data_IF_833219170904
#
_entry.id   IF_833219170904
#
_cell.length_a   1.000
_cell.length_b   1.000
_cell.length_c   1.000
_cell.angle_alpha   90.00
_cell.angle_beta   90.00
_cell.angle_gamma   90.00
#
_symmetry.space_group_name_H-M   'P 1'
#
loop_
_entity.id
_entity.type
_entity.pdbx_description
1 polymer ?
#
# COMPACT_ATOMS: atom_id res chain seq x y z
N UNK A 1 1.13 14.44 91.99
CA UNK A 1 0.21 13.68 92.37
C UNK A 1 0.04 12.16 91.82
N UNK A 2 1.08 10.99 92.22
CA UNK A 2 0.81 9.56 92.04
C UNK A 2 -0.56 9.55 92.94
N UNK A 3 -1.19 8.23 93.07
CA UNK A 3 -1.01 6.59 92.62
C UNK A 3 -1.19 6.14 91.50
N UNK A 4 -1.18 4.69 90.89
CA UNK A 4 -0.96 3.99 91.23
C UNK A 4 -1.51 2.64 91.78
N UNK A 5 -1.26 1.63 90.80
CA UNK A 5 -1.38 0.33 90.78
C UNK A 5 -3.07 -0.37 90.43
N UNK A 6 -3.25 -1.47 89.85
CA UNK A 6 -2.36 -3.49 89.57
C UNK A 6 -3.28 -3.74 87.80
N UNK A 7 -2.93 -4.16 87.53
CA UNK A 7 -2.20 -5.10 87.38
C UNK A 7 -2.72 -6.74 87.20
N UNK A 8 -3.20 -7.02 86.76
CA UNK A 8 -3.28 -8.62 85.95
C UNK A 8 -3.41 -9.12 85.05
N UNK A 9 -1.90 -10.03 84.95
CA UNK A 9 -1.20 -10.98 83.82
C UNK A 9 -2.41 -11.96 83.90
N UNK A 10 -2.61 -13.01 82.72
CA UNK A 10 -1.21 -12.79 82.14
C UNK A 10 -1.81 -14.16 81.38
N UNK A 11 -1.84 -13.91 79.54
CA UNK A 11 -1.07 -15.27 78.59
C UNK A 11 -1.01 -14.74 77.42
N UNK A 12 0.47 -15.32 76.63
CA UNK A 12 1.09 -14.88 75.79
C UNK A 12 0.88 -14.10 74.32
N UNK A 13 1.24 -13.29 74.10
CA UNK A 13 2.18 -12.77 72.39
C UNK A 13 2.27 -13.59 71.39
N UNK A 14 1.09 -13.70 70.96
CA UNK A 14 1.97 -13.83 68.77
C UNK A 14 1.68 -12.58 68.13
N UNK A 15 3.16 -11.66 68.28
CA UNK A 15 3.42 -10.50 67.57
C UNK A 15 3.57 -11.15 66.41
N UNK A 16 2.16 -10.39 65.79
CA UNK A 16 2.45 -10.05 64.18
C UNK A 16 3.31 -8.54 63.58
N UNK A 17 4.02 -8.80 62.85
CA UNK A 17 5.39 -7.55 62.45
C UNK A 17 4.19 -6.68 61.68
N UNK A 18 4.80 -5.37 62.04
CA UNK A 18 3.96 -4.30 61.23
C UNK A 18 4.17 -4.67 59.80
N UNK A 19 3.15 -3.95 59.54
CA UNK A 19 2.30 -3.46 57.54
C UNK A 19 3.92 -2.30 56.97
N UNK A 20 4.56 -2.98 56.08
CA UNK A 20 5.58 -2.47 55.71
C UNK A 20 4.58 -1.70 54.88
N UNK A 21 4.68 -0.62 54.53
CA UNK A 21 4.44 0.28 53.20
C UNK A 21 4.45 -0.24 51.69
N UNK A 22 3.22 -0.87 51.27
CA UNK A 22 3.45 -1.02 50.05
C UNK A 22 2.94 -0.14 49.36
N UNK A 23 4.11 0.50 48.89
CA UNK A 23 3.75 1.21 47.56
C UNK A 23 2.67 1.12 46.29
N UNK A 24 1.82 0.90 46.13
CA UNK A 24 0.94 0.36 45.22
C UNK A 24 2.01 1.00 43.70
N UNK A 25 2.87 0.96 43.13
CA UNK A 25 3.43 0.43 42.04
C UNK A 25 2.41 0.81 41.00
N UNK A 26 2.11 1.59 41.01
CA UNK A 26 1.07 2.22 39.30
C UNK A 26 1.39 0.97 38.75
N UNK A 27 0.98 0.28 38.13
CA UNK A 27 1.35 -0.07 36.94
C UNK A 27 0.83 0.39 35.85
N UNK A 28 2.29 1.26 35.07
CA UNK A 28 1.63 2.02 34.33
C UNK A 28 1.41 1.41 33.02
N UNK A 29 0.19 0.53 32.76
CA UNK A 29 -0.08 -0.03 31.54
C UNK A 29 0.34 1.46 30.70
N UNK A 30 1.64 1.23 29.86
CA UNK A 30 1.49 2.01 28.42
C UNK A 30 0.23 1.20 27.45
N UNK A 31 -0.45 1.54 27.71
CA UNK A 31 -1.56 0.76 27.05
C UNK A 31 -1.53 1.93 25.67
N UNK A 32 -1.55 0.87 24.39
CA UNK A 32 -1.53 1.64 23.08
C UNK A 32 -2.57 2.45 22.69
N UNK A 33 -3.58 2.28 23.47
CA UNK A 33 -4.91 2.77 23.46
C UNK A 33 -5.21 4.20 24.10
N UNK A 34 -3.88 4.69 24.85
CA UNK A 34 -3.90 6.23 25.37
C UNK A 34 -2.43 6.78 24.17
N UNK A 35 -2.15 6.16 23.09
CA UNK A 35 -1.24 6.67 22.00
C UNK A 35 -2.54 7.03 21.04
N UNK A 36 -3.36 5.72 20.65
CA UNK A 36 -4.51 5.88 19.79
C UNK A 36 -5.23 7.28 20.32
N UNK A 37 -5.75 7.12 21.61
CA UNK A 37 -6.73 8.65 21.77
C UNK A 37 -6.29 9.63 21.48
N UNK A 38 -4.93 9.93 21.04
CA UNK A 38 -4.07 11.49 21.22
C UNK A 38 -4.12 11.72 19.93
N UNK A 39 -4.33 10.55 18.68
CA UNK A 39 -4.53 10.58 17.04
C UNK A 39 -5.78 11.32 16.78
N UNK A 40 -5.32 11.96 15.79
CA UNK A 40 -6.66 12.71 15.29
C UNK A 40 -7.01 10.96 14.85
N UNK A 41 -8.81 11.30 15.20
CA UNK A 41 -9.42 10.38 15.22
C UNK A 41 -10.44 10.64 13.94
N UNK A 42 -10.80 9.28 13.15
CA UNK A 42 -11.78 9.01 12.16
C UNK A 42 -12.87 8.27 12.55
N UNK A 43 -14.12 8.91 12.29
CA UNK A 43 -15.24 7.88 12.21
C UNK A 43 -15.57 7.28 10.77
N UNK A 44 -15.12 6.27 9.79
CA UNK A 44 -15.06 5.54 8.92
C UNK A 44 -17.15 4.75 8.68
N UNK A 45 -17.66 5.40 8.11
CA UNK A 45 -18.98 5.30 7.74
C UNK A 45 -19.56 4.25 6.11
N UNK A 46 -19.37 3.34 5.80
CA UNK A 46 -19.77 2.82 4.99
C UNK A 46 -21.64 2.98 4.75
N UNK A 47 -21.61 3.08 3.54
CA UNK A 47 -22.86 2.87 3.11
C UNK A 47 -23.40 2.04 1.85
N UNK A 48 -24.21 1.55 2.07
CA UNK A 48 -24.17 -0.22 1.25
C UNK A 48 -25.09 0.10 0.21
N UNK A 49 -25.76 0.58 -1.25
CA UNK A 49 -26.51 0.30 -2.15
C UNK A 49 -26.22 -0.72 -3.14
N UNK A 50 -27.01 -0.22 -4.58
CA UNK A 50 -26.94 -0.91 -6.16
C UNK A 50 -26.26 0.30 -6.64
N UNK A 51 -25.79 0.27 -7.69
CA UNK A 51 -25.57 1.07 -8.86
C UNK A 51 -26.53 1.42 -9.76
N UNK A 52 -26.91 2.65 -10.28
CA UNK A 52 -28.27 3.07 -10.23
C UNK A 52 -27.89 3.71 -11.64
N UNK A 53 -26.79 4.12 -12.20
CA UNK A 53 -26.37 5.10 -13.46
C UNK A 53 -26.44 6.21 -12.86
N UNK A 54 -26.93 7.07 -11.66
CA UNK A 54 -26.58 8.27 -11.54
C UNK A 54 -25.90 8.56 -10.06
N UNK A 55 -25.90 9.83 -9.87
CA UNK A 55 -25.20 10.16 -8.15
C UNK A 55 -26.60 9.90 -7.93
N UNK A 56 -26.23 9.33 -6.51
CA UNK A 56 -27.05 8.83 -4.89
C UNK A 56 -26.68 9.55 -4.16
N UNK A 57 -27.76 10.87 -3.46
CA UNK A 57 -27.62 11.82 -2.54
C UNK A 57 -27.33 11.09 -1.37
N UNK A 58 -26.68 10.64 -0.21
CA UNK A 58 -26.62 10.21 0.94
C UNK A 58 -26.18 11.16 2.07
N UNK A 59 -27.18 10.87 3.34
CA UNK A 59 -26.97 12.12 4.64
C UNK A 59 -26.88 10.45 5.90
N UNK A 60 -25.76 11.24 6.13
CA UNK A 60 -25.30 10.13 8.11
C UNK A 60 -25.47 10.88 8.55
N UNK A 61 -25.92 10.19 9.60
CA UNK A 61 -26.79 10.85 10.81
C UNK A 61 -25.77 10.13 11.88
N UNK A 62 -24.60 10.64 12.80
CA UNK A 62 -24.16 9.98 14.11
C UNK A 62 -24.78 10.16 15.34
N UNK A 63 -24.57 9.72 16.46
CA UNK A 63 -24.65 9.96 17.73
C UNK A 63 -23.82 9.02 18.75
N UNK A 64 -22.82 9.84 19.42
CA UNK A 64 -21.91 9.15 20.87
C UNK A 64 -22.59 8.99 21.53
N UNK A 65 -22.29 7.19 21.84
CA UNK A 65 -23.04 6.23 22.61
C UNK A 65 -22.70 6.97 24.12
N UNK A 66 -21.57 7.07 24.29
CA UNK A 66 -21.00 7.60 26.03
C UNK A 66 -21.57 9.40 26.36
N UNK A 67 -22.74 9.73 26.08
CA UNK A 67 -23.01 11.21 26.80
C UNK A 67 -24.70 10.96 27.17
N UNK A 68 -25.41 11.99 27.63
CA UNK A 68 -26.78 12.35 28.15
C UNK A 68 -27.48 12.52 26.54
N UNK A 69 -28.77 12.16 26.09
CA UNK A 69 -28.99 12.05 25.18
C UNK A 69 -29.17 13.39 23.91
N UNK A 70 -29.27 14.43 25.37
CA UNK A 70 -29.88 15.52 24.80
C UNK A 70 -28.43 16.42 24.73
N UNK A 71 -27.45 16.17 25.25
CA UNK A 71 -25.50 16.48 25.14
C UNK A 71 -24.54 15.72 24.42
N UNK A 72 -25.20 14.57 23.28
CA UNK A 72 -24.49 13.71 23.16
C UNK A 72 -23.88 14.58 21.72
N UNK A 73 -22.93 14.56 21.08
CA UNK A 73 -22.58 15.12 19.97
C UNK A 73 -22.91 14.87 18.98
N UNK A 74 -23.58 15.22 17.87
CA UNK A 74 -25.00 14.99 16.84
C UNK A 74 -23.54 15.09 15.83
N UNK A 75 -23.77 14.41 14.98
CA UNK A 75 -23.14 14.27 13.43
C UNK A 75 -23.96 14.11 12.42
N UNK A 76 -24.22 15.59 11.22
CA UNK A 76 -24.72 15.25 10.59
C UNK A 76 -23.78 15.40 9.28
N UNK A 77 -24.04 14.73 8.09
CA UNK A 77 -22.92 14.68 7.04
C UNK A 77 -23.88 14.39 5.45
N UNK A 78 -23.94 15.30 4.41
CA UNK A 78 -24.54 15.24 3.16
C UNK A 78 -23.15 14.47 2.36
N UNK A 79 -23.37 13.40 1.61
CA UNK A 79 -21.93 13.14 0.71
C UNK A 79 -22.73 12.56 -0.28
N UNK A 80 -22.58 12.99 -1.69
CA UNK A 80 -23.29 12.33 -3.12
C UNK A 80 -22.14 11.16 -3.51
N UNK A 81 -22.60 9.69 -3.90
CA UNK A 81 -22.13 8.70 -3.99
C UNK A 81 -21.80 8.63 -5.29
N UNK A 82 -20.64 8.69 -6.68
CA UNK A 82 -20.69 9.11 -8.03
C UNK A 82 -21.34 8.74 -8.84
N UNK A 83 -21.97 8.69 -10.24
CA UNK A 83 -22.49 7.87 -10.74
C UNK A 83 -21.97 6.84 -11.40
N UNK A 84 -21.94 5.35 -10.56
CA UNK A 84 -21.83 4.57 -10.68
C UNK A 84 -22.47 3.67 -12.15
N UNK A 85 -21.67 2.70 -13.20
CA UNK A 85 -22.32 2.31 -14.46
C UNK A 85 -23.72 1.08 -13.68
N UNK A 86 -24.82 1.46 -14.45
CA UNK A 86 -25.91 0.73 -13.83
C UNK A 86 -25.75 -0.50 -14.43
N UNK A 87 -26.01 -1.58 -13.19
CA UNK A 87 -25.50 -3.00 -14.09
C UNK A 87 -24.18 -3.51 -13.40
N UNK A 88 -23.45 -2.70 -12.81
CA UNK A 88 -22.10 -2.87 -11.95
C UNK A 88 -22.08 -3.02 -10.54
N UNK A 89 -23.17 -3.60 -9.76
CA UNK A 89 -23.67 -4.62 -9.23
C UNK A 89 -23.93 -3.65 -7.70
N UNK A 90 -23.81 -4.36 -6.51
CA UNK A 90 -23.75 -3.55 -5.23
C UNK A 90 -22.17 -2.77 -5.23
N UNK A 91 -22.94 -1.84 -4.08
CA UNK A 91 -21.63 -1.01 -4.38
C UNK A 91 -21.60 -0.94 -2.42
N UNK A 92 -20.09 -0.63 -1.81
CA UNK A 92 -20.06 -0.17 -0.77
C UNK A 92 -19.18 1.70 -0.87
N UNK A 93 -19.66 2.74 -0.09
CA UNK A 93 -19.49 3.56 -0.35
C UNK A 93 -18.78 4.41 1.24
N UNK A 94 -17.52 4.20 1.24
CA UNK A 94 -17.30 4.95 2.44
C UNK A 94 -16.78 6.58 2.54
N UNK A 95 -17.77 7.22 3.82
CA UNK A 95 -17.08 8.42 3.80
C UNK A 95 -16.73 8.39 5.03
N UNK A 96 -14.93 9.36 4.93
CA UNK A 96 -14.34 9.67 6.85
C UNK A 96 -14.92 10.88 7.28
N UNK A 97 -14.44 11.14 8.61
CA UNK A 97 -15.31 11.90 8.95
C UNK A 97 -14.29 12.60 10.06
N UNK A 98 -13.42 13.00 9.68
CA UNK A 98 -12.61 13.78 10.61
C UNK A 98 -12.31 14.50 11.66
N UNK A 99 -11.66 14.50 12.82
CA UNK A 99 -11.70 15.35 14.11
C UNK A 99 -12.77 15.01 14.71
N UNK A 100 -13.62 13.74 15.17
CA UNK A 100 -14.57 13.47 15.86
C UNK A 100 -14.15 12.85 17.36
N UNK A 101 -14.74 13.24 18.51
CA UNK A 101 -14.62 12.20 19.43
C UNK A 101 -14.01 11.19 19.95
N UNK A 102 -12.93 10.71 20.44
CA UNK A 102 -13.05 9.02 20.11
C UNK A 102 -14.31 8.22 21.18
N UNK A 103 -14.29 7.12 20.82
CA UNK A 103 -15.31 6.05 21.24
C UNK A 103 -16.18 5.57 20.42
N UNK A 104 -17.47 5.02 20.83
CA UNK A 104 -18.48 4.35 20.32
C UNK A 104 -19.00 5.45 19.60
N UNK A 105 -19.52 5.18 17.80
CA UNK A 105 -20.51 6.01 17.42
C UNK A 105 -21.53 5.11 16.87
N UNK A 106 -22.95 5.53 17.25
CA UNK A 106 -24.72 4.65 16.91
C UNK A 106 -24.69 5.72 15.57
N UNK A 107 -24.28 4.59 14.34
CA UNK A 107 -24.93 5.60 12.89
C UNK A 107 -25.28 5.03 11.96
N UNK A 108 -26.63 5.91 11.65
CA UNK A 108 -27.14 5.49 10.45
C UNK A 108 -27.03 6.21 9.03
N UNK A 109 -27.34 6.10 8.12
CA UNK A 109 -26.99 6.25 6.57
C UNK A 109 -28.39 6.01 5.85
N UNK A 110 -28.86 7.07 5.45
CA UNK A 110 -30.23 7.69 4.39
C UNK A 110 -29.66 7.93 3.10
N UNK A 111 -30.98 7.54 2.06
CA UNK A 111 -30.62 8.45 1.05
C UNK A 111 -32.08 9.47 1.23
N UNK A 112 -31.09 10.75 0.64
CA UNK A 112 -32.35 11.63 1.02
C UNK A 112 -33.31 12.11 -0.60
N UNK A 113 -32.83 11.50 -1.38
CA UNK A 113 -33.57 11.14 -2.79
C UNK A 113 -34.69 10.16 -2.53
N UNK A 114 -35.36 9.42 -1.86
CA UNK A 114 -36.03 8.72 -1.14
C UNK A 114 -36.84 8.82 0.00
N UNK A 115 -37.92 9.86 -0.16
CA UNK A 115 -38.96 9.97 0.85
C UNK A 115 -39.77 8.92 1.23
N UNK A 116 -38.85 7.86 2.07
CA UNK A 116 -39.74 6.86 2.65
C UNK A 116 -39.92 6.72 4.22
N UNK A 117 -41.32 7.35 4.63
CA UNK A 117 -41.55 7.34 5.74
C UNK A 117 -41.34 5.29 6.26
N UNK A 118 -41.05 5.62 6.95
CA UNK A 118 -40.93 4.06 7.71
C UNK A 118 -39.86 2.61 7.42
N UNK A 119 -38.56 2.78 6.73
CA UNK A 119 -37.83 2.13 6.57
C UNK A 119 -36.88 2.59 7.86
N UNK A 120 -37.01 1.57 9.24
CA UNK A 120 -35.97 1.36 10.10
C UNK A 120 -34.57 1.77 9.94
N UNK A 121 -34.11 3.11 10.07
CA UNK A 121 -32.46 3.06 9.84
C UNK A 121 -31.62 2.28 10.69
N UNK A 122 -30.99 1.02 9.83
CA UNK A 122 -29.99 0.19 10.03
C UNK A 122 -28.92 1.35 11.19
N UNK A 123 -29.51 1.54 12.30
CA UNK A 123 -28.20 1.73 12.96
C UNK A 123 -27.08 0.91 13.20
N UNK A 124 -25.63 1.32 12.82
CA UNK A 124 -24.64 0.08 13.42
C UNK A 124 -23.43 0.78 14.23
N UNK A 125 -23.03 0.82 15.70
CA UNK A 125 -22.50 1.05 16.50
C UNK A 125 -21.32 0.53 15.63
N UNK A 126 -20.39 2.04 15.25
CA UNK A 126 -18.75 1.74 14.87
C UNK A 126 -17.72 2.58 15.81
N UNK A 127 -16.58 2.23 16.11
CA UNK A 127 -15.77 3.13 17.13
C UNK A 127 -15.18 3.58 15.69
N UNK A 128 -14.65 4.71 16.52
CA UNK A 128 -13.68 5.57 15.91
C UNK A 128 -12.29 4.80 16.02
N UNK A 129 -11.50 4.76 14.65
CA UNK A 129 -10.19 4.31 13.91
C UNK A 129 -9.36 5.72 14.14
N UNK A 130 -7.64 5.68 14.56
CA UNK A 130 -7.08 6.72 14.16
C UNK A 130 -7.18 7.10 12.60
N UNK A 131 -6.59 8.14 11.85
CA UNK A 131 -6.63 8.43 10.57
C UNK A 131 -6.00 7.53 9.78
N UNK A 132 -4.91 7.20 10.45
CA UNK A 132 -3.70 5.97 9.76
C UNK A 132 -4.48 4.60 9.37
N UNK A 133 -5.57 3.94 10.41
CA UNK A 133 -6.48 2.96 10.74
C UNK A 133 -7.70 3.13 9.63
N UNK A 134 -7.77 4.37 9.84
CA UNK A 134 -9.73 4.31 9.01
C UNK A 134 -9.06 3.99 7.05
N UNK A 135 -8.97 2.64 6.98
CA UNK A 135 -9.48 2.78 5.66
C UNK A 135 -10.91 2.32 5.18
N UNK A 136 -10.72 2.58 3.85
CA UNK A 136 -11.94 2.24 3.18
C UNK A 136 -12.56 0.78 3.47
N UNK A 137 -13.82 -0.09 2.50
CA UNK A 137 -13.79 -1.05 2.36
C UNK A 137 -13.01 -1.96 1.78
N UNK A 138 -12.76 -3.01 1.63
CA UNK A 138 -12.31 -4.83 1.51
C UNK A 138 -10.96 -3.88 0.96
N UNK A 139 -10.52 -3.18 1.83
CA UNK A 139 -8.39 -2.36 1.94
C UNK A 139 -7.58 -3.55 2.69
N UNK A 140 -6.71 -3.88 2.59
CA UNK A 140 -6.05 -4.80 3.20
C UNK A 140 -4.35 -4.36 3.28
N UNK A 141 -3.68 -3.18 4.01
CA UNK A 141 -3.18 -2.45 3.88
C UNK A 141 -1.58 -2.69 3.91
N UNK A 142 -1.35 -3.98 4.92
CA UNK A 142 -0.29 -4.64 5.34
C UNK A 142 0.10 -5.54 3.86
N UNK A 143 -1.11 -6.22 3.28
CA UNK A 143 -0.72 -6.42 1.78
C UNK A 143 0.25 -6.35 0.96
N UNK A 144 0.08 -5.31 0.62
CA UNK A 144 1.52 -4.42 -0.23
C UNK A 144 2.47 -4.26 0.64
N UNK A 145 3.37 -3.93 1.43
CA UNK A 145 4.29 -4.07 2.03
C UNK A 145 4.99 -5.72 1.75
N UNK A 146 4.07 -6.53 2.66
CA UNK A 146 4.59 -8.13 2.78
C UNK A 146 4.53 -8.57 1.42
N UNK A 147 4.17 -8.39 0.48
CA UNK A 147 3.72 -8.84 -1.38
C UNK A 147 5.07 -7.77 -1.82
N UNK A 148 5.53 -6.92 -1.45
CA UNK A 148 6.26 -6.12 -2.44
C UNK A 148 8.21 -6.62 -1.78
N UNK A 149 8.08 -7.06 -0.72
CA UNK A 149 9.13 -7.60 0.35
C UNK A 149 9.29 -8.91 -0.34
N UNK A 150 8.22 -9.35 -0.19
CA UNK A 150 8.62 -10.92 -0.88
C UNK A 150 9.12 -11.56 -2.52
N UNK A 151 8.44 -9.86 -3.19
CA UNK A 151 8.50 -9.52 -4.33
C UNK A 151 10.07 -9.56 -4.46
N UNK A 152 11.00 -8.43 -3.99
CA UNK A 152 11.85 -8.09 -3.45
C UNK A 152 13.20 -9.24 -3.15
N UNK A 153 12.41 -10.16 -2.50
CA UNK A 153 13.22 -11.28 -2.03
C UNK A 153 13.49 -12.24 -3.09
N UNK A 154 12.39 -12.65 -3.50
CA UNK A 154 12.32 -13.76 -4.90
C UNK A 154 13.23 -13.23 -6.08
N UNK A 155 13.28 -11.26 -6.14
CA UNK A 155 13.70 -10.94 -7.15
C UNK A 155 15.78 -10.87 -6.85
N UNK A 156 15.83 -10.83 -5.85
CA UNK A 156 17.79 -11.13 -5.45
C UNK A 156 17.67 -12.45 -5.19
N UNK A 157 17.39 -13.64 -4.76
CA UNK A 157 16.72 -14.66 -5.39
C UNK A 157 17.08 -15.53 -6.39
N UNK A 158 15.89 -14.98 -8.19
CA UNK A 158 16.48 -15.24 -9.03
C UNK A 158 17.71 -14.50 -9.58
N UNK A 159 17.86 -13.94 -9.22
CA UNK A 159 19.32 -13.08 -9.77
C UNK A 159 20.49 -14.01 -8.87
N UNK A 160 20.35 -14.11 -7.41
CA UNK A 160 22.06 -15.06 -7.24
C UNK A 160 21.65 -16.18 -7.87
N UNK A 161 20.64 -16.49 -8.44
CA UNK A 161 20.89 -18.37 -8.72
C UNK A 161 20.85 -18.16 -10.26
N UNK A 162 21.18 -17.18 -10.79
CA UNK A 162 21.17 -16.57 -12.30
C UNK A 162 22.92 -16.50 -12.14
N UNK A 163 23.28 -15.84 -11.33
CA UNK A 163 25.24 -15.20 -11.23
C UNK A 163 26.08 -16.93 -10.42
N UNK A 164 25.09 -18.09 -10.05
CA UNK A 164 25.42 -18.63 -9.32
C UNK A 164 25.55 -19.62 -10.81
N UNK A 165 25.61 -19.35 -11.80
CA UNK A 165 26.20 -20.01 -13.18
C UNK A 165 27.15 -19.07 -13.83
N UNK A 166 27.27 -17.89 -13.54
CA UNK A 166 28.51 -17.51 -14.05
C UNK A 166 29.93 -17.53 -13.60
N UNK A 167 30.92 -16.94 -13.68
CA UNK A 167 32.36 -16.82 -12.78
C UNK A 167 32.02 -15.92 -12.15
N UNK A 168 31.04 -14.93 -11.78
CA UNK A 168 30.90 -13.74 -10.69
C UNK A 168 30.99 -13.97 -9.44
N UNK A 169 31.44 -13.16 -8.22
CA UNK A 169 31.07 -12.88 -7.56
C UNK A 169 29.70 -12.92 -7.00
N UNK A 170 28.75 -14.12 -6.15
CA UNK A 170 27.25 -14.12 -6.17
C UNK A 170 27.26 -13.07 -5.15
N UNK A 171 27.86 -13.20 -4.35
CA UNK A 171 27.76 -12.53 -2.85
C UNK A 171 28.09 -10.75 -3.00
N UNK A 172 28.84 -10.36 -3.86
CA UNK A 172 29.28 -8.98 -3.84
C UNK A 172 27.94 -8.21 -4.99
N UNK A 173 27.74 -9.19 -6.06
CA UNK A 173 26.81 -8.33 -6.41
C UNK A 173 25.26 -8.14 -6.12
N UNK A 174 24.89 -9.45 -5.14
CA UNK A 174 23.81 -9.59 -4.21
C UNK A 174 23.80 -8.65 -3.60
N UNK A 175 24.79 -8.53 -2.41
CA UNK A 175 24.77 -6.94 -2.01
C UNK A 175 24.69 -5.84 -2.13
N UNK A 176 25.19 -5.74 -3.58
CA UNK A 176 25.23 -4.68 -4.38
C UNK A 176 23.26 -4.39 -4.53
N UNK A 177 23.20 -4.98 -4.63
CA UNK A 177 21.53 -5.33 -4.93
C UNK A 177 20.73 -5.03 -4.20
N UNK A 178 21.15 -5.73 -2.49
CA UNK A 178 20.19 -4.82 -1.71
C UNK A 178 20.61 -3.75 -1.39
N UNK A 179 21.87 -3.04 -1.00
CA UNK A 179 22.47 -1.78 -1.19
C UNK A 179 21.46 -1.14 -2.11
N UNK A 180 21.33 -1.55 -3.04
CA UNK A 180 20.56 -0.53 -4.04
C UNK A 180 18.96 -0.62 -3.69
N UNK A 181 18.60 -1.61 -3.21
CA UNK A 181 17.23 -1.67 -2.94
C UNK A 181 17.22 -0.68 -1.37
N UNK A 182 18.08 -0.71 -0.53
CA UNK A 182 18.01 0.37 0.33
C UNK A 182 18.08 1.59 0.38
N UNK A 183 18.64 1.83 -0.93
CA UNK A 183 19.33 3.08 -1.12
C UNK A 183 18.06 3.99 -2.10
N UNK A 184 17.75 3.19 -3.12
CA UNK A 184 16.71 3.25 -3.77
C UNK A 184 15.44 3.62 -2.64
N UNK A 185 14.81 3.07 -1.43
CA UNK A 185 13.81 3.27 -0.63
C UNK A 185 13.78 4.54 -0.09
N UNK A 186 15.30 4.87 0.50
CA UNK A 186 15.99 5.81 0.69
C UNK A 186 15.78 7.66 -0.36
N UNK A 187 16.24 7.21 -1.56
CA UNK A 187 16.02 8.03 -2.51
C UNK A 187 14.32 8.36 -2.87
N UNK A 188 13.46 6.75 -2.70
CA UNK A 188 12.09 7.41 -2.83
C UNK A 188 11.50 8.01 -1.97
N UNK A 189 11.80 8.21 -0.35
CA UNK A 189 11.29 9.04 0.29
C UNK A 189 12.14 10.82 0.40
N UNK A 190 13.43 10.41 0.05
CA UNK A 190 13.51 11.85 -0.13
C UNK A 190 13.25 12.93 -1.26
N UNK A 191 13.18 12.14 -2.81
CA UNK A 191 12.05 12.97 -3.42
C UNK A 191 10.72 13.23 -3.14
N UNK A 192 10.23 12.23 -2.72
CA UNK A 192 8.97 12.66 -1.89
C UNK A 192 8.28 13.92 -1.46
N UNK A 193 9.69 14.03 -0.19
CA UNK A 193 9.68 15.56 0.55
C UNK A 193 9.84 16.48 -0.17
N UNK A 194 11.18 16.43 -1.18
CA UNK A 194 11.51 17.58 -1.95
C UNK A 194 10.35 17.87 -3.01
N UNK A 195 9.87 17.24 -3.81
CA UNK A 195 8.53 17.37 -4.27
C UNK A 195 7.15 17.84 -3.90
N UNK A 196 7.19 17.38 -2.38
CA UNK A 196 6.04 17.52 -1.52
C UNK A 196 6.00 18.97 -1.17
N UNK A 197 7.52 19.39 -1.08
CA UNK A 197 8.26 20.93 0.27
C UNK A 197 8.05 20.61 1.51
N UNK A 198 7.91 19.06 2.33
CA UNK A 198 7.72 18.71 3.69
C UNK A 198 9.04 19.00 4.53
N UNK A 199 8.91 19.22 5.70
CA UNK A 199 10.04 19.20 6.63
C UNK A 199 10.70 17.26 6.55
N UNK A 200 12.26 17.53 6.96
CA UNK A 200 12.54 16.14 6.96
C UNK A 200 11.93 15.25 8.29
N UNK A 201 11.89 15.80 9.46
CA UNK A 201 11.18 15.22 10.31
C UNK A 201 10.04 14.56 9.74
N UNK A 202 9.27 14.59 8.97
CA UNK A 202 8.38 13.30 8.40
C UNK A 202 8.91 12.56 7.02
N UNK A 203 10.23 11.99 7.22
CA UNK A 203 10.80 11.21 6.19
C UNK A 203 10.07 10.29 6.63
N UNK A 204 9.76 9.35 8.10
CA UNK A 204 9.24 8.29 8.23
C UNK A 204 7.77 8.13 8.03
N UNK A 205 7.37 9.08 8.61
CA UNK A 205 5.56 9.11 7.72
C UNK A 205 5.19 8.81 6.55
N UNK A 206 6.20 9.79 5.85
CA UNK A 206 5.76 10.74 4.36
C UNK A 206 5.72 9.32 3.68
N UNK A 207 5.17 9.94 2.68
CA UNK A 207 4.74 8.68 1.22
C UNK A 207 6.04 8.79 0.75
N UNK A 208 6.35 7.54 -0.46
CA UNK A 208 7.00 7.29 -1.58
C UNK A 208 6.87 7.37 -3.03
N UNK A 209 8.11 7.74 -3.23
CA UNK A 209 7.90 8.23 -5.01
C UNK A 209 8.90 7.59 -6.30
N UNK A 210 8.35 6.60 -6.39
CA UNK A 210 9.07 5.18 -7.50
C UNK A 210 10.21 6.61 -8.36
N UNK A 211 9.94 7.36 -8.72
CA UNK A 211 10.65 8.09 -9.43
C UNK A 211 12.46 7.97 -8.56
N UNK A 212 11.74 8.50 -7.67
CA UNK A 212 13.51 8.62 -6.92
C UNK A 212 13.60 7.55 -6.22
N UNK A 213 12.67 5.98 -6.03
CA UNK A 213 13.55 4.42 -6.37
C UNK A 213 14.11 4.28 -7.03
N UNK A 214 13.89 4.41 -8.74
CA UNK A 214 14.55 4.07 -9.56
C UNK A 214 15.16 5.06 -9.80
N UNK A 215 15.82 6.29 -9.93
CA UNK A 215 16.74 7.23 -10.05
C UNK A 215 18.06 6.44 -9.04
N UNK A 216 18.16 6.34 -7.55
CA UNK A 216 18.82 5.96 -6.43
C UNK A 216 18.67 4.48 -6.71
N UNK A 217 18.43 3.90 -6.89
CA UNK A 217 18.88 2.24 -6.71
C UNK A 217 19.23 1.94 -8.69
N UNK A 218 19.00 2.69 -9.44
CA UNK A 218 19.70 1.95 -10.97
C UNK A 218 21.06 3.46 -10.92
N UNK A 219 21.22 4.14 -10.23
CA UNK A 219 22.62 4.55 -10.08
C UNK A 219 23.73 3.89 -9.06
N UNK A 220 22.88 3.25 -8.13
CA UNK A 220 24.08 2.88 -7.33
C UNK A 220 23.97 1.54 -7.46
N UNK A 221 23.07 0.67 -8.59
CA UNK A 221 23.48 -0.43 -9.56
C UNK A 221 24.80 -0.24 -10.47
N UNK A 222 24.52 0.79 -10.99
CA UNK A 222 25.81 1.18 -11.71
C UNK A 222 26.60 1.39 -11.20
N UNK A 223 27.07 2.43 -10.27
CA UNK A 223 28.44 2.01 -9.82
C UNK A 223 28.91 1.02 -8.92
N UNK A 224 27.84 0.52 -8.57
CA UNK A 224 28.18 -0.89 -7.68
C UNK A 224 28.73 -1.88 -8.09
N UNK A 225 28.57 -2.01 -9.92
CA UNK A 225 28.56 -2.76 -10.71
C UNK A 225 30.10 -2.64 -11.42
N UNK A 226 30.01 -1.33 -11.73
CA UNK A 226 31.61 -0.99 -12.20
C UNK A 226 32.50 -0.96 -10.95
N UNK A 227 32.59 -0.80 -9.65
CA UNK A 227 33.68 -1.39 -8.66
C UNK A 227 33.63 -2.36 -8.68
N UNK A 228 32.88 -3.66 -8.63
CA UNK A 228 33.02 -5.08 -8.84
C UNK A 228 33.70 -5.72 -10.47
N UNK A 229 34.07 -4.51 -11.19
CA UNK A 229 34.19 -5.21 -12.56
C UNK A 229 33.03 -5.56 -13.55
N UNK A 230 31.87 -5.45 -13.19
CA UNK A 230 30.91 -6.01 -14.25
C UNK A 230 30.28 -4.80 -14.35
N UNK A 231 30.27 -4.86 -16.40
CA UNK A 231 29.42 -4.16 -16.83
C UNK A 231 28.10 -3.87 -16.81
N UNK A 232 27.61 -2.60 -16.58
CA UNK A 232 26.00 -2.04 -16.15
C UNK A 232 25.05 -2.82 -17.11
N UNK A 233 25.31 -3.19 -18.33
CA UNK A 233 24.30 -4.03 -19.10
C UNK A 233 24.34 -5.44 -18.54
N UNK A 234 25.30 -6.10 -18.75
CA UNK A 234 25.10 -7.60 -18.04
C UNK A 234 24.77 -7.46 -16.71
N UNK A 235 25.17 -6.31 -15.39
CA UNK A 235 24.40 -6.57 -14.42
C UNK A 235 22.76 -6.05 -14.23
N UNK A 236 22.00 -5.45 -15.59
CA UNK A 236 21.16 -5.11 -15.65
C UNK A 236 20.01 -6.32 -16.20
N UNK A 237 21.07 -6.62 -17.16
CA UNK A 237 20.26 -7.71 -17.55
C UNK A 237 19.83 -9.26 -16.83
N UNK A 238 20.77 -9.49 -15.84
CA UNK A 238 21.36 -10.73 -15.13
C UNK A 238 19.75 -10.04 -13.72
N UNK A 239 19.79 -8.67 -13.48
CA UNK A 239 18.26 -8.08 -12.64
C UNK A 239 17.01 -8.63 -13.03
N UNK A 240 17.07 -8.28 -14.30
CA UNK A 240 15.76 -7.91 -15.47
C UNK A 240 14.86 -8.97 -14.96
N UNK A 241 15.30 -10.85 -15.09
CA UNK A 241 14.01 -11.52 -14.23
C UNK A 241 13.71 -11.46 -13.61
N UNK A 242 14.58 -11.44 -12.53
CA UNK A 242 14.03 -11.21 -10.71
C UNK A 242 13.29 -9.96 -10.68
N UNK A 243 13.51 -8.73 -11.15
CA UNK A 243 12.74 -8.07 -10.70
C UNK A 243 11.69 -7.59 -11.75
N UNK A 244 11.44 -8.30 -12.23
CA UNK A 244 9.54 -8.92 -12.85
C UNK A 244 9.39 -9.68 -12.68
N UNK A 245 9.84 -10.74 -12.33
CA UNK A 245 9.08 -11.98 -11.27
C UNK A 245 8.63 -11.21 -10.09
N UNK A 246 9.72 -10.45 -9.55
CA UNK A 246 9.02 -9.61 -8.21
C UNK A 246 8.00 -8.75 -8.50
N UNK A 247 7.77 -8.15 -9.52
CA UNK A 247 6.74 -7.27 -9.84
C UNK A 247 5.51 -8.09 -9.81
N UNK A 248 5.55 -8.99 -10.62
CA UNK A 248 4.23 -9.93 -10.40
C UNK A 248 3.96 -10.44 -9.40
N UNK A 249 4.89 -10.28 -8.43
CA UNK A 249 3.80 -10.84 -7.07
C UNK A 249 3.79 -9.66 -6.19
N UNK A 250 4.22 -8.30 -6.12
CA UNK A 250 4.24 -6.82 -5.84
C UNK A 250 2.80 -6.65 -6.27
N UNK A 251 2.42 -6.59 -7.06
CA UNK A 251 1.69 -5.49 -8.26
C UNK A 251 -0.21 -6.29 -7.17
N UNK A 252 -0.04 -7.12 -6.78
CA UNK A 252 -1.72 -7.69 -6.55
C UNK A 252 -1.55 -6.85 -5.04
N UNK A 253 -0.64 -6.99 -4.48
CA UNK A 253 -0.47 -6.16 -3.51
C UNK A 253 -1.44 -4.60 -3.53
N UNK A 254 -1.47 -3.95 -4.72
CA UNK A 254 -1.89 -2.98 -4.86
C UNK A 254 -3.59 -3.09 -5.24
N UNK A 255 -3.95 -4.30 -5.94
CA UNK A 255 -5.20 -4.62 -5.95
C UNK A 255 -6.06 -4.58 -4.49
N UNK A 256 -5.46 -5.09 -3.87
CA UNK A 256 -5.86 -5.19 -2.28
C UNK A 256 -5.57 -4.13 -1.06
N UNK A 257 -5.06 -3.14 -1.79
CA UNK A 257 -4.95 -2.29 -0.79
C UNK A 257 -5.43 -0.72 -1.46
N UNK A 258 -6.42 -1.29 -2.97
CA UNK A 258 -7.25 -0.50 -3.60
C UNK A 258 -6.43 0.92 -4.24
N UNK A 259 -5.20 0.62 -3.98
CA UNK A 259 -4.72 1.93 -5.08
C UNK A 259 -4.13 1.73 -6.49
N UNK A 260 -4.29 2.84 -7.41
CA UNK A 260 -4.38 2.20 -9.06
C UNK A 260 -5.69 1.67 -9.48
N UNK A 261 -6.45 2.05 -8.78
CA UNK A 261 -7.87 1.21 -9.34
C UNK A 261 -8.19 1.56 -10.66
N UNK A 262 -9.09 0.30 -11.05
CA UNK A 262 -9.18 1.19 -12.60
C UNK A 262 -11.02 1.33 -12.08
N UNK A 263 -11.23 1.69 -13.60
CA UNK A 263 -12.55 2.84 -13.63
C UNK A 263 -14.04 1.63 -13.33
N UNK A 264 -15.28 1.79 -12.43
CA UNK A 264 -16.08 0.75 -12.45
C UNK A 264 -16.46 0.00 -13.48
N UNK A 265 -16.68 -0.80 -14.35
CA UNK A 265 -17.65 -1.78 -14.98
C UNK A 265 -18.96 -2.56 -14.69
N UNK A 266 -19.29 -2.57 -15.94
CA UNK A 266 -20.56 -3.62 -15.88
C UNK A 266 -19.50 -5.08 -16.88
N UNK A 267 -18.77 -5.24 -17.16
CA UNK A 267 -18.04 -6.08 -17.86
C UNK A 267 -18.18 -7.76 -17.03
N UNK A 268 -18.01 -9.11 -17.68
CA UNK A 268 -17.75 -10.31 -16.94
C UNK A 268 -16.50 -10.48 -15.91
N UNK A 269 -15.55 -9.50 -16.48
CA UNK A 269 -13.92 -9.44 -16.57
C UNK A 269 -14.15 -8.45 -14.95
N UNK A 270 -14.79 -7.98 -14.44
CA UNK A 270 -14.32 -6.97 -13.59
C UNK A 270 -14.37 -8.04 -12.48
N UNK A 271 -13.62 -7.28 -11.21
CA UNK A 271 -13.43 -7.74 -10.03
C UNK A 271 -13.65 -6.97 -9.15
N UNK A 272 -14.88 -7.12 -7.61
CA UNK A 272 -15.03 -6.27 -6.72
C UNK A 272 -13.68 -5.75 -6.38
N UNK A 273 -13.57 -4.68 -6.13
CA UNK A 273 -12.07 -4.14 -5.71
C UNK A 273 -12.44 -2.07 -5.07
N UNK A 274 -11.69 -2.24 -4.69
CA UNK A 274 -11.97 -0.57 -3.49
C UNK A 274 -10.81 0.54 -4.25
N UNK A 275 -11.33 1.52 -4.08
CA UNK A 275 -10.15 2.72 -4.74
C UNK A 275 -9.92 2.88 -3.21
N UNK A 276 -9.76 2.87 -1.76
CA UNK A 276 -10.30 3.36 -0.58
C UNK A 276 -11.80 4.43 -0.25
N UNK A 277 -12.03 4.58 -1.16
CA UNK A 277 -13.16 5.29 -0.67
C UNK A 277 -14.80 4.46 -1.68
N UNK A 278 -14.77 3.92 -2.79
CA UNK A 278 -15.89 2.99 -2.77
C UNK A 278 -14.97 1.74 -3.52
N UNK A 279 -16.23 0.66 -3.12
CA UNK A 279 -15.73 -1.01 -3.31
C UNK A 279 -16.91 -0.78 -4.42
N UNK A 280 -16.78 -1.37 -5.57
CA UNK A 280 -18.08 -1.95 -6.51
C UNK A 280 -16.44 -3.11 -7.36
N UNK A 281 -17.38 -3.47 -8.63
CA UNK A 281 -17.00 -3.86 -9.74
C UNK A 281 -16.16 -2.98 -10.57
N UNK A 282 -14.71 -3.13 -10.55
CA UNK A 282 -13.94 -2.60 -11.40
C UNK A 282 -12.75 -3.22 -12.50
N UNK A 283 -12.42 -2.54 -13.17
CA UNK A 283 -11.21 -3.75 -13.91
C UNK A 283 -10.18 -4.02 -13.37
N UNK A 284 -9.87 -4.78 -13.33
CA UNK A 284 -8.87 -5.66 -12.38
C UNK A 284 -7.18 -5.14 -13.14
N UNK A 285 -7.19 -3.97 -13.33
CA UNK A 285 -5.57 -3.29 -14.15
C UNK A 285 -4.43 -3.16 -14.12
N UNK A 286 -4.69 -4.13 -12.40
CA UNK A 286 -3.30 -4.40 -11.64
C UNK A 286 -2.70 -5.84 -11.69
N UNK A 287 -4.12 -6.84 -11.98
CA UNK A 287 -3.87 -8.21 -12.09
C UNK A 287 -3.37 -8.11 -14.03
N UNK A 288 -4.06 -7.53 -14.31
CA UNK A 288 -3.16 -7.84 -15.68
C UNK A 288 -1.96 -7.04 -15.65
N UNK A 289 -1.49 -6.05 -15.17
CA UNK A 289 -0.35 -5.28 -14.81
C UNK A 289 1.09 -6.66 -14.34
N UNK A 290 0.27 -7.02 -13.18
CA UNK A 290 0.74 -8.64 -12.54
C UNK A 290 1.30 -9.38 -13.84
N UNK A 291 -0.16 -9.70 -14.82
CA UNK A 291 0.12 -11.05 -15.62
C UNK A 291 1.27 -10.41 -16.54
N UNK A 292 1.27 -9.07 -17.14
CA UNK A 292 2.29 -8.52 -18.16
C UNK A 292 3.67 -8.40 -18.12
N UNK A 293 3.87 -8.30 -15.74
CA UNK A 293 4.91 -8.27 -16.08
C UNK A 293 5.52 -10.20 -15.44
N UNK A 294 4.60 -11.20 -15.20
CA UNK A 294 4.63 -12.40 -15.06
C UNK A 294 5.41 -12.67 -16.32
N UNK A 295 4.72 -12.38 -17.39
CA UNK A 295 4.70 -13.05 -19.19
C UNK A 295 6.69 -12.25 -19.18
N UNK A 296 6.75 -10.66 -18.92
CA UNK A 296 8.15 -10.73 -19.16
C UNK A 296 9.19 -11.00 -18.64
N UNK A 297 8.78 -10.97 -16.85
CA UNK A 297 9.58 -12.06 -16.50
C UNK A 297 10.07 -13.39 -16.47
N UNK A 298 9.14 -14.06 -17.05
CA UNK A 298 9.71 -15.88 -17.88
C UNK A 298 10.24 -15.73 -19.35
N UNK A 299 9.91 -14.49 -19.86
CA UNK A 299 10.89 -14.42 -21.22
C UNK A 299 11.82 -13.86 -20.93
N UNK A 300 12.02 -12.57 -20.17
CA UNK A 300 13.23 -12.55 -19.99
C UNK A 300 14.43 -13.83 -19.19
N UNK A 301 13.76 -14.45 -17.97
CA UNK A 301 14.40 -15.78 -17.48
C UNK A 301 14.75 -16.76 -18.19
N UNK A 302 13.82 -16.84 -19.63
CA UNK A 302 14.47 -17.84 -20.75
C UNK A 302 15.41 -17.28 -21.46
N UNK A 303 14.73 -15.40 -21.94
CA UNK A 303 16.43 -15.17 -23.02
C UNK A 303 17.73 -15.45 -21.80
N UNK A 304 17.66 -14.97 -20.87
CA UNK A 304 19.08 -15.16 -20.14
C UNK A 304 19.99 -17.05 -19.89
N UNK A 305 18.57 -17.82 -19.56
CA UNK A 305 18.77 -18.91 -19.53
C UNK A 305 19.47 -19.59 -21.11
N UNK A 306 18.61 -19.09 -22.13
CA UNK A 306 18.94 -19.60 -23.16
C UNK A 306 20.29 -19.52 -24.07
N UNK A 307 21.07 -18.66 -23.32
CA UNK A 307 22.26 -17.85 -23.72
C UNK A 307 22.44 -16.17 -23.77
N UNK A 308 21.61 -15.65 -23.27
CA UNK A 308 21.33 -14.26 -23.62
C UNK A 308 21.01 -13.97 -25.07
N UNK A 309 20.97 -12.41 -24.94
CA UNK A 309 21.45 -11.82 -26.56
C UNK A 309 22.42 -11.21 -26.15
N UNK A 310 23.61 -11.21 -27.70
CA UNK A 310 24.23 -10.48 -27.83
C UNK A 310 24.79 -9.27 -27.58
N UNK A 311 23.94 -8.57 -27.30
CA UNK A 311 24.10 -7.17 -26.55
C UNK A 311 24.04 -6.90 -25.20
N UNK A 312 24.77 -6.62 -24.37
CA UNK A 312 24.67 -6.76 -23.19
C UNK A 312 24.01 -5.66 -22.81
N UNK A 313 22.72 -5.82 -21.92
CA UNK A 313 21.46 -4.59 -21.64
C UNK A 313 20.80 -4.82 -22.49
N UNK A 314 20.50 -5.46 -23.57
CA UNK A 314 19.12 -5.57 -24.34
C UNK A 314 18.26 -6.17 -24.00
N UNK A 315 18.53 -7.36 -22.71
CA UNK A 315 17.22 -7.62 -22.31
C UNK A 315 16.59 -6.99 -21.20
N UNK A 316 17.42 -6.36 -20.40
CA UNK A 316 16.78 -4.72 -19.64
C UNK A 316 15.72 -4.23 -20.32
N UNK A 317 16.48 -3.44 -21.70
CA UNK A 317 16.06 -2.57 -22.74
C UNK A 317 14.79 -3.08 -23.09
N UNK A 318 14.60 -4.13 -23.74
CA UNK A 318 13.56 -4.41 -24.34
C UNK A 318 11.86 -5.12 -22.93
N UNK A 319 12.53 -5.56 -21.61
CA UNK A 319 12.06 -5.60 -20.41
C UNK A 319 11.28 -4.08 -20.31
N UNK A 320 12.12 -3.15 -20.03
CA UNK A 320 11.22 -1.65 -20.06
C UNK A 320 10.57 -1.36 -20.96
N UNK A 321 10.64 -1.46 -21.75
CA UNK A 321 10.08 -1.07 -22.97
C UNK A 321 8.79 -1.64 -23.28
N UNK A 322 8.62 -2.91 -23.51
CA UNK A 322 7.47 -4.21 -23.38
C UNK A 322 6.64 -3.52 -21.85
N UNK A 323 7.08 -3.65 -21.15
CA UNK A 323 6.25 -3.29 -19.28
C UNK A 323 5.74 -1.77 -19.54
N UNK A 324 6.60 -0.91 -20.11
CA UNK A 324 6.10 0.69 -20.03
C UNK A 324 5.25 0.65 -21.34
N UNK A 325 5.32 0.05 -22.50
CA UNK A 325 4.28 0.08 -23.31
C UNK A 325 3.26 -0.67 -23.08
N UNK A 326 2.77 -1.44 -22.15
CA UNK A 326 1.79 -2.20 -21.81
C UNK A 326 1.05 -1.21 -20.51
N UNK A 327 1.65 -0.84 -20.35
CA UNK A 327 0.90 -0.12 -19.14
C UNK A 327 0.34 1.40 -19.59
N UNK A 328 0.85 1.38 -20.66
CA UNK A 328 0.40 2.85 -21.11
C UNK A 328 -0.91 2.66 -22.23
N UNK A 329 -0.69 1.46 -22.80
CA UNK A 329 -2.53 0.53 -22.97
C UNK A 329 -3.42 0.48 -22.36
N UNK A 330 -2.95 0.16 -20.65
CA UNK A 330 -4.00 -0.09 -19.77
C UNK A 330 -4.60 1.07 -18.94
N UNK A 331 -3.68 2.06 -19.20
CA UNK A 331 -3.73 3.89 -18.63
C UNK A 331 -5.38 4.26 -18.68
N UNK A 332 -6.07 4.17 -19.86
CA UNK A 332 -7.15 4.69 -20.02
C UNK A 332 -8.21 3.90 -19.28
N UNK A 333 -7.69 2.21 -18.52
CA UNK A 333 -9.12 2.00 -17.96
C UNK A 333 -9.26 2.05 -16.57
N UNK A 334 -7.68 2.86 -16.32
CA UNK A 334 -7.56 3.56 -14.65
C UNK A 334 -9.08 4.94 -14.30
N UNK A 335 -9.12 4.62 -12.86
CA UNK A 335 -10.08 5.64 -12.66
C UNK A 335 -9.53 7.33 -13.00
N UNK A 336 -8.20 7.43 -13.06
CA UNK A 336 -7.82 8.73 -13.18
C UNK A 336 -6.56 9.46 -14.23
N UNK A 337 -6.97 9.30 -15.25
CA UNK A 337 -6.69 9.16 -16.57
C UNK A 337 -5.81 10.23 -16.99
N UNK A 338 -4.17 10.81 -16.87
CA UNK A 338 -4.17 12.24 -16.69
C UNK A 338 -2.97 12.10 -18.13
N UNK A 339 -3.32 13.19 -18.61
CA UNK A 339 -2.29 13.61 -20.03
C UNK A 339 -2.76 12.82 -21.19
N UNK A 340 -3.17 12.58 -22.33
CA UNK A 340 -3.58 12.26 -23.49
C UNK A 340 -2.65 12.20 -24.36
N UNK A 341 -1.57 13.59 -24.51
CA UNK A 341 -0.32 13.50 -25.37
C UNK A 341 1.11 12.46 -24.88
N UNK A 342 0.69 12.49 -23.64
CA UNK A 342 2.29 12.07 -22.82
C UNK A 342 2.24 10.55 -23.14
N UNK A 343 0.84 9.92 -23.53
CA UNK A 343 0.61 8.64 -23.47
C UNK A 343 1.43 7.69 -25.34
N UNK A 344 0.93 8.80 -25.63
CA UNK A 344 1.10 8.55 -27.60
C UNK A 344 2.46 8.99 -27.51
N UNK A 345 3.26 9.93 -27.15
CA UNK A 345 4.85 9.78 -27.10
C UNK A 345 5.47 8.71 -26.31
N UNK A 346 5.15 8.26 -24.69
CA UNK A 346 5.97 6.95 -24.34
C UNK A 346 6.14 6.29 -25.31
N UNK A 347 4.60 5.46 -25.83
CA UNK A 347 4.13 4.49 -26.55
C UNK A 347 4.94 4.49 -27.53
N UNK A 348 4.93 5.15 -28.06
CA UNK A 348 6.36 5.66 -29.40
C UNK A 348 7.68 5.37 -29.32
N UNK A 349 8.20 5.86 -28.37
CA UNK A 349 9.24 5.88 -27.62
C UNK A 349 9.36 4.76 -26.91
N UNK A 350 8.66 4.11 -26.45
CA UNK A 350 8.85 2.28 -26.03
C UNK A 350 8.99 1.38 -27.32
N UNK A 351 8.38 1.70 -28.57
CA UNK A 351 8.38 0.93 -29.97
C UNK A 351 9.46 0.97 -30.48
N UNK A 352 10.20 2.77 -30.69
CA UNK A 352 11.29 2.53 -31.12
C UNK A 352 12.45 1.98 -30.16
N UNK A 353 12.42 1.84 -29.28
CA UNK A 353 13.14 1.18 -28.35
C UNK A 353 13.34 -0.12 -28.61
N UNK A 354 12.19 -0.77 -29.06
CA UNK A 354 12.07 -2.50 -28.94
C UNK A 354 12.68 -2.99 -30.48
N UNK A 355 12.33 -2.14 -31.50
CA UNK A 355 12.98 -2.11 -32.87
C UNK A 355 14.24 -1.48 -32.45
N UNK A 356 14.60 -0.79 -32.40
CA UNK A 356 15.99 -0.82 -31.99
C UNK A 356 16.77 -1.71 -31.16
N UNK A 357 16.47 -2.24 -30.13
CA UNK A 357 17.20 -3.18 -29.35
C UNK A 357 17.03 -4.07 -30.32
N UNK A 358 15.84 -4.95 -31.27
CA UNK A 358 15.80 -5.99 -31.62
C UNK A 358 16.84 -6.00 -33.18
N UNK A 359 16.94 -4.77 -33.38
CA UNK A 359 17.88 -4.21 -34.63
C UNK A 359 19.53 -4.69 -34.45
N UNK A 360 19.81 -4.15 -33.65
CA UNK A 360 21.27 -3.58 -32.85
C UNK A 360 21.43 -5.39 -32.31
N UNK A 361 20.65 -6.24 -31.46
CA UNK A 361 20.85 -7.55 -31.32
C UNK A 361 20.89 -8.30 -32.76
N UNK A 362 20.02 -8.31 -33.85
CA UNK A 362 20.05 -9.23 -35.03
C UNK A 362 21.31 -8.12 -35.96
N UNK A 363 21.67 -7.62 -35.84
CA UNK A 363 22.67 -6.88 -36.38
C UNK A 363 24.13 -7.42 -36.00
N UNK A 364 24.52 -7.39 -34.82
CA UNK A 364 25.56 -8.32 -33.66
C UNK A 364 25.50 -9.65 -34.44
N UNK A 365 23.95 -10.36 -33.66
CA UNK A 365 23.86 -11.83 -34.04
C UNK A 365 24.23 -12.30 -35.31
N UNK A 366 24.05 -11.69 -36.47
CA UNK A 366 24.32 -12.22 -37.56
C UNK A 366 26.35 -11.78 -37.78
N UNK A 367 26.94 -11.21 -36.94
CA UNK A 367 28.21 -10.40 -37.40
C UNK A 367 29.03 -11.52 -36.53
N UNK A 368 28.57 -12.28 -35.88
CA UNK A 368 29.44 -13.56 -34.62
C UNK A 368 28.91 -14.72 -35.61
#
# INVERSE_FOLDING_TARGET
MSPSRAVGASSPTSVDPPRTGAQRRGVVTFGCSQIFEQLPQVLAVTHWGQAEGRPIPIRITGWRRDGAAASAPRLERLATVPSLPAGSGRFAYTVSVSNVPGGDWEVGTERTDVSRSGTRLRRVVMPTRPAQLAYGPAVTVWSWPVLVLAGAALALMVQALLLARTDADVAAVVMVSVVSCVVGFAGAKAWYLVASRKPIRRFLSGGACIQGFLLAALTTLAIGGALIGIGAGQLLDATTPGLFLGMALGRPGCFFTGCCAGRPTVSRWGLWSSDRTIAVRRIPVQLWEAAAALVIGLTSLAGVLLGGLPVAGSIFVAAIAAYTGFRQLLFPLRADPHTRRGRHITLAICVVLLVGDLAVAAAVGWGA
#
